data_IF_696783035839
#
_entry.id   IF_696783035839
#
_cell.length_a   1.000
_cell.length_b   1.000
_cell.length_c   1.000
_cell.angle_alpha   90.00
_cell.angle_beta   90.00
_cell.angle_gamma   90.00
#
_symmetry.space_group_name_H-M   'P 1'
#
loop_
_entity.id
_entity.type
_entity.pdbx_description
1 polymer ?
#
# COMPACT_ATOMS: atom_id res chain seq x y z
N UNK A 1 18.12 -13.46 -0.50
CA UNK A 1 17.18 -12.04 -1.37
C UNK A 1 18.48 -11.31 -1.15
N UNK A 2 20.08 -11.53 -0.43
CA UNK A 2 20.82 -10.76 -0.26
C UNK A 2 21.76 -11.75 -1.11
N UNK A 3 22.13 -12.62 -1.53
CA UNK A 3 22.80 -13.45 -2.60
C UNK A 3 22.60 -12.96 -3.64
N UNK A 4 21.15 -12.80 -3.94
CA UNK A 4 20.80 -12.12 -5.71
C UNK A 4 21.45 -11.02 -5.93
N UNK A 5 21.01 -9.46 -4.43
CA UNK A 5 21.42 -8.30 -4.27
C UNK A 5 23.04 -8.15 -4.92
N UNK A 6 23.75 -9.31 -4.19
CA UNK A 6 25.44 -8.94 -4.35
C UNK A 6 25.84 -9.47 -5.94
N UNK A 7 24.82 -10.53 -6.29
CA UNK A 7 24.67 -11.59 -7.77
C UNK A 7 24.57 -9.84 -9.07
N UNK A 8 23.45 -9.54 -8.33
CA UNK A 8 22.98 -8.66 -9.32
C UNK A 8 23.78 -7.29 -9.95
N UNK A 9 24.33 -6.98 -8.50
CA UNK A 9 25.87 -5.76 -8.55
C UNK A 9 27.01 -6.13 -9.24
N UNK A 10 27.07 -7.28 -8.90
CA UNK A 10 28.44 -7.94 -9.50
C UNK A 10 28.20 -8.05 -11.41
N UNK A 11 27.23 -8.21 -11.80
CA UNK A 11 26.40 -8.37 -13.09
C UNK A 11 26.72 -6.87 -13.50
N UNK A 12 26.66 -6.03 -12.56
CA UNK A 12 26.92 -4.40 -13.38
C UNK A 12 25.47 -3.71 -12.96
N UNK A 13 24.60 -4.19 -12.61
CA UNK A 13 23.42 -3.73 -11.56
C UNK A 13 23.33 -3.08 -10.64
N UNK A 14 22.85 -1.89 -10.43
CA UNK A 14 22.98 -1.32 -9.28
C UNK A 14 22.45 -1.61 -7.68
N UNK A 15 21.93 -2.90 -7.94
CA UNK A 15 21.44 -3.12 -6.98
C UNK A 15 19.99 -4.07 -6.83
N UNK A 16 19.28 -4.31 -5.72
CA UNK A 16 18.01 -4.76 -5.86
C UNK A 16 16.79 -4.04 -4.84
N UNK A 17 15.72 -3.63 -5.70
CA UNK A 17 14.75 -2.61 -4.79
C UNK A 17 13.46 -4.04 -4.76
N UNK A 18 13.43 -3.65 -3.14
CA UNK A 18 12.30 -4.57 -2.90
C UNK A 18 11.37 -3.89 -2.45
N UNK A 19 10.02 -4.23 -2.69
CA UNK A 19 8.67 -4.00 -2.34
C UNK A 19 7.86 -4.35 -1.35
N UNK A 20 7.67 -4.03 -0.49
CA UNK A 20 7.39 -4.49 1.11
C UNK A 20 5.17 -4.33 0.91
N UNK A 21 5.14 -4.76 -0.10
CA UNK A 21 3.61 -4.45 0.39
C UNK A 21 3.11 -5.16 1.32
N UNK A 22 1.75 -4.51 2.03
CA UNK A 22 1.21 -4.72 3.16
C UNK A 22 2.01 -4.76 4.18
N UNK A 23 3.46 -3.96 4.48
CA UNK A 23 4.32 -4.27 5.75
C UNK A 23 3.44 -3.56 6.97
N UNK A 24 2.02 -3.15 7.15
CA UNK A 24 1.51 -2.94 7.99
C UNK A 24 1.05 -4.40 9.03
N UNK A 25 1.27 -5.53 8.18
CA UNK A 25 1.06 -7.04 9.12
C UNK A 25 1.78 -7.38 9.91
N UNK A 26 2.82 -6.36 9.80
CA UNK A 26 3.52 -6.24 10.88
C UNK A 26 2.67 -6.38 12.39
N UNK A 27 1.61 -4.93 12.24
CA UNK A 27 1.15 -4.97 13.87
C UNK A 27 0.02 -5.52 14.08
N UNK A 28 -0.50 -6.25 13.34
CA UNK A 28 -1.41 -7.66 13.20
C UNK A 28 -1.08 -8.60 14.06
N UNK A 29 0.22 -9.09 14.04
CA UNK A 29 1.44 -9.62 14.82
C UNK A 29 0.72 -9.73 16.57
N UNK A 30 0.53 -10.44 16.84
CA UNK A 30 -0.11 -9.96 18.65
C UNK A 30 0.54 -10.00 19.54
N UNK A 31 2.05 -11.07 19.80
CA UNK A 31 2.99 -10.65 20.07
C UNK A 31 4.15 -10.08 19.90
N UNK A 32 4.37 -8.75 20.33
CA UNK A 32 5.88 -8.55 20.29
C UNK A 32 6.89 -8.75 19.96
N UNK A 33 7.36 -9.81 20.72
CA UNK A 33 8.78 -10.83 20.11
C UNK A 33 8.04 -10.99 18.74
N UNK A 34 7.06 -11.62 18.11
CA UNK A 34 6.97 -11.60 16.58
C UNK A 34 7.38 -10.26 15.74
N UNK A 35 6.63 -9.13 16.08
CA UNK A 35 6.98 -8.12 15.85
C UNK A 35 8.75 -7.22 15.74
N UNK A 36 9.65 -7.74 17.19
CA UNK A 36 10.67 -7.32 17.50
C UNK A 36 11.28 -8.28 15.71
N UNK A 37 11.38 -9.32 15.87
CA UNK A 37 11.64 -10.05 14.93
C UNK A 37 11.35 -9.52 13.42
N UNK A 38 10.22 -8.93 13.35
CA UNK A 38 9.87 -8.69 11.58
C UNK A 38 10.78 -6.92 11.34
N UNK A 39 10.80 -6.41 12.66
CA UNK A 39 11.52 -5.41 12.72
C UNK A 39 13.33 -5.49 12.07
N UNK A 40 14.00 -6.63 13.21
CA UNK A 40 14.98 -6.76 13.25
C UNK A 40 15.12 -7.37 11.41
N UNK A 41 14.50 -8.01 10.67
CA UNK A 41 14.35 -8.45 9.55
C UNK A 41 14.42 -7.44 8.51
N UNK A 42 13.69 -5.92 9.23
CA UNK A 42 13.66 -5.12 7.98
C UNK A 42 14.51 -4.49 7.77
N UNK A 43 15.46 -3.99 9.45
CA UNK A 43 16.94 -3.55 9.13
C UNK A 43 17.94 -4.08 8.70
N UNK A 44 17.69 -5.18 8.44
CA UNK A 44 18.82 -6.13 7.87
C UNK A 44 18.74 -5.51 6.32
N UNK A 45 17.69 -5.46 5.74
CA UNK A 45 16.97 -5.05 4.50
C UNK A 45 17.81 -3.73 4.33
N UNK A 46 17.80 -2.27 4.86
CA UNK A 46 17.74 -0.96 4.81
C UNK A 46 19.07 -1.25 5.33
N UNK A 47 20.23 -2.07 6.16
CA UNK A 47 21.29 -1.82 5.91
C UNK A 47 22.46 -2.45 4.86
N UNK A 48 21.76 -3.25 3.67
CA UNK A 48 22.20 -3.66 2.97
C UNK A 48 22.59 -2.78 2.00
N UNK A 49 23.84 -2.46 1.90
CA UNK A 49 24.63 -1.49 0.53
C UNK A 49 23.94 -1.77 -0.99
N UNK A 50 23.07 -3.35 -1.40
CA UNK A 50 22.82 -3.24 -2.40
C UNK A 50 21.10 -3.73 -2.28
N UNK A 51 20.82 -2.94 -1.73
CA UNK A 51 19.43 -3.05 -1.15
C UNK A 51 18.40 -2.02 -1.16
N UNK A 52 17.62 -1.58 -2.24
CA UNK A 52 16.98 -0.64 -1.65
C UNK A 52 15.54 -1.09 -1.18
N UNK A 53 15.00 -0.87 0.39
CA UNK A 53 13.87 -1.54 0.74
C UNK A 53 12.80 -0.50 0.21
N UNK A 54 11.42 -0.22 0.19
CA UNK A 54 10.65 0.34 -0.14
C UNK A 54 9.38 -0.11 0.77
N UNK A 55 8.82 0.43 1.25
CA UNK A 55 7.68 -0.53 2.21
C UNK A 55 6.61 0.53 1.93
N UNK A 56 5.29 -0.40 1.94
CA UNK A 56 4.29 0.21 2.03
C UNK A 56 3.16 0.18 3.07
N UNK A 57 3.02 1.24 4.05
CA UNK A 57 3.02 1.49 5.11
C UNK A 57 1.64 2.16 5.69
N UNK A 58 0.54 1.95 6.34
CA UNK A 58 -0.23 2.76 6.72
C UNK A 58 -0.17 3.83 8.26
N UNK A 59 -0.88 4.33 8.37
CA UNK A 59 -0.73 5.17 9.61
C UNK A 59 -0.79 4.53 10.70
N UNK A 60 -1.54 3.29 10.88
CA UNK A 60 -1.53 2.11 11.51
C UNK A 60 -0.32 1.65 12.47
N UNK A 61 0.30 1.39 11.32
CA UNK A 61 1.89 1.10 11.87
C UNK A 61 3.05 1.77 12.32
N UNK A 62 2.75 3.33 11.49
CA UNK A 62 3.41 4.46 12.72
C UNK A 62 2.81 4.82 13.81
N UNK A 63 1.65 4.17 14.33
CA UNK A 63 0.97 4.09 16.08
C UNK A 63 1.60 2.85 16.78
N UNK A 64 1.26 2.05 16.32
CA UNK A 64 2.45 0.93 16.57
C UNK A 64 3.74 0.71 16.91
N UNK A 65 4.82 1.41 16.09
CA UNK A 65 6.09 1.28 16.45
C UNK A 65 5.67 2.36 17.53
N UNK A 66 5.31 3.48 17.99
CA UNK A 66 5.20 4.79 19.01
C UNK A 66 4.91 3.70 20.16
N UNK A 67 3.76 3.03 20.15
CA UNK A 67 3.39 2.12 21.21
C UNK A 67 4.80 1.27 21.88
N UNK A 68 4.90 0.31 20.54
CA UNK A 68 5.90 -0.58 20.95
C UNK A 68 7.42 -0.10 21.29
N UNK A 69 7.74 0.98 20.86
CA UNK A 69 9.13 2.17 21.70
C UNK A 69 8.62 2.55 22.92
N UNK A 70 7.71 3.18 23.24
CA UNK A 70 6.75 3.43 24.50
C UNK A 70 6.76 2.02 25.53
N UNK A 71 6.09 1.33 25.27
CA UNK A 71 6.19 -0.48 25.88
C UNK A 71 7.69 -0.84 26.00
N UNK A 72 8.53 -0.73 25.00
CA UNK A 72 9.90 -1.08 24.85
C UNK A 72 10.78 -0.49 26.06
N UNK A 73 10.72 0.90 26.04
CA UNK A 73 11.35 1.72 27.12
C UNK A 73 11.02 1.50 28.35
N UNK A 74 9.88 1.20 28.82
CA UNK A 74 9.49 0.90 30.05
C UNK A 74 9.60 -0.71 30.68
N UNK A 75 9.51 -1.67 30.08
CA UNK A 75 9.29 -2.84 30.26
C UNK A 75 10.50 -3.95 29.38
N UNK A 76 11.03 -3.86 28.75
CA UNK A 76 11.79 -4.81 27.44
C UNK A 76 12.27 -4.49 26.80
N UNK A 77 13.56 -3.36 26.47
CA UNK A 77 14.06 -2.59 26.20
C UNK A 77 15.37 -3.43 25.99
N UNK A 78 15.93 -4.15 27.09
CA UNK A 78 16.86 -4.57 27.19
C UNK A 78 17.17 -6.39 26.55
N UNK A 79 15.63 -6.35 26.13
CA UNK A 79 15.92 -8.18 25.33
C UNK A 79 15.29 -7.76 23.46
N UNK A 80 15.68 -6.48 23.36
CA UNK A 80 15.24 -6.23 22.24
C UNK A 80 16.69 -6.67 21.65
N UNK A 81 16.92 -6.80 20.05
CA UNK A 81 17.51 -6.82 18.84
C UNK A 81 18.38 -5.58 18.99
N UNK A 82 19.34 -5.61 18.61
CA UNK A 82 20.00 -3.67 18.01
C UNK A 82 19.33 -3.34 17.12
N UNK A 83 19.29 -4.55 15.86
CA UNK A 83 18.44 -4.22 14.89
C UNK A 83 17.04 -3.75 14.84
N UNK A 84 16.83 -4.19 15.92
CA UNK A 84 15.27 -3.75 16.14
C UNK A 84 15.05 -2.51 16.64
N UNK A 85 15.69 -2.15 17.43
CA UNK A 85 15.88 -1.08 18.16
C UNK A 85 16.30 0.17 17.02
N UNK A 86 17.31 -0.31 16.14
CA UNK A 86 17.67 0.81 15.38
C UNK A 86 16.33 0.69 14.26
N UNK A 87 15.90 -0.31 13.71
CA UNK A 87 14.50 0.28 12.82
C UNK A 87 13.88 0.91 13.40
N UNK A 88 12.56 0.87 14.61
CA UNK A 88 12.15 1.78 15.49
C UNK A 88 12.24 2.92 15.69
N UNK A 89 13.63 3.05 16.00
CA UNK A 89 13.95 4.56 16.26
C UNK A 89 14.59 5.48 15.20
N UNK A 90 14.62 4.65 14.30
CA UNK A 90 15.13 5.55 12.58
C UNK A 90 13.90 5.66 11.90
N UNK A 91 12.48 4.65 11.91
CA UNK A 91 11.52 4.86 10.78
C UNK A 91 10.86 6.67 10.60
N UNK A 92 10.82 7.47 11.79
CA UNK A 92 10.43 8.47 11.37
C UNK A 92 11.27 8.80 10.30
N UNK A 93 12.78 9.08 10.50
CA UNK A 93 13.50 9.39 9.63
C UNK A 93 13.90 8.97 8.11
N UNK A 94 13.13 7.74 7.77
CA UNK A 94 12.70 7.30 6.98
C UNK A 94 11.97 8.00 5.84
N UNK A 95 12.45 8.96 4.35
CA UNK A 95 12.30 9.10 3.36
C UNK A 95 10.23 8.36 3.27
N UNK A 96 9.64 9.53 3.42
CA UNK A 96 8.36 9.25 3.47
C UNK A 96 7.59 9.93 1.74
N UNK A 97 7.42 9.09 0.75
CA UNK A 97 6.53 9.37 -0.17
C UNK A 97 5.14 8.91 0.00
N UNK A 98 4.48 10.44 0.28
CA UNK A 98 2.95 10.45 0.39
C UNK A 98 2.57 10.71 -1.04
N UNK A 99 1.46 9.66 -1.51
CA UNK A 99 0.70 9.97 -2.94
C UNK A 99 -0.15 11.25 -2.65
N UNK A 100 -0.30 11.92 -3.54
CA UNK A 100 -0.99 12.90 -3.78
C UNK A 100 -2.94 12.72 -3.51
N UNK A 101 -3.33 13.10 -2.68
CA UNK A 101 -4.92 13.33 -2.28
C UNK A 101 -5.50 13.12 -3.34
N UNK A 102 -6.92 11.85 -3.85
CA UNK A 102 -7.64 11.28 -4.29
C UNK A 102 -8.57 12.63 -4.87
N UNK A 103 -8.39 13.24 -5.73
CA UNK A 103 -9.13 14.25 -6.31
C UNK A 103 -10.15 14.28 -7.24
N UNK A 104 -11.43 14.91 -7.44
CA UNK A 104 -12.82 14.51 -8.39
C UNK A 104 -11.97 14.15 -9.28
N UNK A 105 -11.07 15.29 -10.07
CA UNK A 105 -10.69 15.07 -11.68
C UNK A 105 -10.06 13.87 -11.60
N UNK A 106 -9.31 12.89 -10.52
CA UNK A 106 -8.72 12.00 -10.76
C UNK A 106 -9.96 10.82 -10.79
N UNK A 107 -11.21 11.16 -9.75
CA UNK A 107 -11.87 10.13 -9.83
C UNK A 107 -12.72 10.29 -11.33
N UNK A 108 -13.08 11.44 -11.95
CA UNK A 108 -13.75 11.55 -13.24
C UNK A 108 -12.61 10.73 -14.28
N UNK A 109 -11.36 10.85 -14.34
CA UNK A 109 -10.33 10.65 -15.12
C UNK A 109 -10.42 8.86 -14.82
N UNK A 110 -10.41 8.77 -13.42
CA UNK A 110 -10.54 6.68 -13.13
C UNK A 110 -12.26 5.86 -13.94
N UNK A 111 -12.94 7.10 -13.40
CA UNK A 111 -14.09 5.94 -13.77
C UNK A 111 -14.37 5.92 -15.48
N UNK A 112 -13.82 7.44 -16.52
CA UNK A 112 -13.61 6.94 -17.68
C UNK A 112 -12.59 6.06 -18.34
N UNK A 113 -11.43 5.91 -17.73
CA UNK A 113 -10.62 5.03 -17.97
C UNK A 113 -11.26 3.49 -18.20
N UNK A 114 -11.79 3.07 -16.77
CA UNK A 114 -12.56 1.45 -16.72
C UNK A 114 -13.66 1.83 -17.35
N UNK A 115 -14.69 2.40 -17.83
CA UNK A 115 -15.66 2.71 -19.01
C UNK A 115 -14.90 2.27 -20.06
N UNK A 116 -13.83 2.86 -20.55
CA UNK A 116 -12.79 2.46 -21.92
C UNK A 116 -12.20 0.88 -22.04
N UNK A 117 -12.31 0.45 -20.62
CA UNK A 117 -11.30 -0.85 -20.47
C UNK A 117 -12.47 -2.43 -20.66
N UNK A 118 -13.71 -1.60 -19.67
CA UNK A 118 -14.63 -2.43 -19.82
C UNK A 118 -15.33 -2.64 -21.49
N UNK A 119 -15.64 -1.17 -21.97
CA UNK A 119 -15.87 -1.66 -23.70
C UNK A 119 -15.32 -2.33 -24.41
N UNK A 120 -14.05 -2.24 -24.20
CA UNK A 120 -13.09 -3.28 -25.28
C UNK A 120 -13.15 -4.68 -24.70
N UNK A 121 -13.01 -4.77 -23.82
CA UNK A 121 -13.05 -6.19 -22.77
C UNK A 121 -14.77 -7.16 -23.50
N UNK A 122 -15.44 -5.99 -23.52
CA UNK A 122 -16.72 -6.15 -23.73
C UNK A 122 -17.13 -6.40 -25.18
N UNK A 123 -16.54 -5.96 -26.48
CA UNK A 123 -16.30 -5.34 -28.04
C UNK A 123 -17.93 -4.62 -28.55
N UNK A 124 -18.23 -4.08 -27.07
CA UNK A 124 -19.45 -3.34 -27.39
C UNK A 124 -19.36 -1.64 -26.90
N UNK A 125 -19.62 -0.58 -27.66
CA UNK A 125 -20.15 0.60 -26.38
C UNK A 125 -20.69 0.58 -26.01
N UNK A 126 -20.75 0.70 -24.40
CA UNK A 126 -21.77 0.95 -23.77
C UNK A 126 -22.66 2.74 -23.79
N UNK A 127 -23.84 2.30 -23.54
CA UNK A 127 -24.71 3.74 -23.20
C UNK A 127 -24.20 4.28 -22.28
N UNK A 128 -23.72 5.92 -22.26
CA UNK A 128 -23.06 6.59 -21.69
C UNK A 128 -22.91 6.64 -19.94
N UNK A 129 -22.02 6.37 -19.70
CA UNK A 129 -22.05 5.85 -18.19
C UNK A 129 -22.68 7.38 -17.40
N UNK A 130 -23.43 7.38 -15.70
CA UNK A 130 -23.82 7.80 -15.16
C UNK A 130 -22.79 8.62 -14.07
N UNK A 131 -21.92 8.87 -14.93
CA UNK A 131 -20.67 9.51 -13.78
C UNK A 131 -20.73 10.32 -13.26
N UNK A 132 -21.76 11.42 -13.31
CA UNK A 132 -22.01 11.98 -12.15
C UNK A 132 -22.57 11.75 -10.53
N UNK A 133 -23.82 10.55 -11.25
CA UNK A 133 -24.09 9.91 -10.40
C UNK A 133 -23.49 8.86 -9.50
N UNK A 134 -22.55 8.37 -10.20
CA UNK A 134 -21.87 8.07 -9.49
C UNK A 134 -21.08 8.37 -8.43
N UNK A 135 -19.94 9.52 -8.58
CA UNK A 135 -19.33 10.58 -8.19
C UNK A 135 -20.21 11.13 -7.21
N UNK A 136 -21.36 11.50 -7.18
CA UNK A 136 -22.46 12.05 -6.17
C UNK A 136 -22.63 11.31 -4.79
N UNK A 137 -22.99 9.67 -5.59
CA UNK A 137 -23.01 8.80 -4.08
C UNK A 137 -21.76 8.63 -3.63
N UNK A 138 -20.68 8.78 -4.36
CA UNK A 138 -18.95 7.67 -3.73
C UNK A 138 -18.89 9.37 -2.85
N UNK A 139 -19.29 10.53 -3.32
CA UNK A 139 -19.00 11.65 -1.98
C UNK A 139 -20.31 11.67 -1.09
N UNK A 140 -21.04 10.95 -0.78
CA UNK A 140 -21.83 10.81 0.42
C UNK A 140 -21.26 10.00 1.17
N UNK A 141 -20.78 8.99 0.51
CA UNK A 141 -20.45 7.84 1.72
C UNK A 141 -19.02 8.44 2.83
N UNK A 142 -19.04 7.43 3.81
CA UNK A 142 -18.22 7.96 4.96
C UNK A 142 -17.20 7.99 4.44
N UNK A 143 -16.64 6.71 3.69
CA UNK A 143 -15.13 6.21 3.42
C UNK A 143 -15.06 5.98 1.75
N UNK A 144 -14.44 7.26 1.68
CA UNK A 144 -14.44 7.73 0.32
C UNK A 144 -13.05 7.37 -0.38
N UNK A 145 -12.78 5.54 -0.61
CA UNK A 145 -12.30 4.93 -1.33
C UNK A 145 -11.58 4.81 -2.43
N UNK A 146 -10.81 4.50 -2.91
CA UNK A 146 -10.62 4.55 -4.55
C UNK A 146 -11.37 2.91 -4.71
N UNK A 147 -11.09 2.15 -4.02
CA UNK A 147 -11.87 0.44 -4.03
C UNK A 147 -13.24 0.57 -4.17
N UNK A 148 -13.99 1.49 -3.16
CA UNK A 148 -15.66 1.78 -3.42
C UNK A 148 -16.03 2.59 -4.81
N UNK A 149 -15.35 3.43 -5.06
CA UNK A 149 -15.09 4.11 -6.43
C UNK A 149 -15.20 3.07 -7.87
N UNK A 150 -14.06 2.07 -7.83
CA UNK A 150 -14.08 0.72 -8.63
C UNK A 150 -15.33 0.17 -8.28
N UNK A 151 -15.66 -0.20 -7.21
CA UNK A 151 -16.90 -1.21 -7.04
C UNK A 151 -17.99 -0.67 -7.66
N UNK A 152 -18.92 0.59 -7.55
CA UNK A 152 -19.80 1.49 -7.52
C UNK A 152 -19.59 1.75 -9.70
N UNK A 153 -18.73 2.01 -9.81
CA UNK A 153 -18.03 2.04 -11.54
C UNK A 153 -19.03 0.38 -12.32
N UNK A 154 -18.17 -0.01 -11.39
CA UNK A 154 -18.35 -1.77 -12.18
C UNK A 154 -19.56 -1.99 -12.08
N UNK A 155 -20.48 -2.57 -10.94
CA UNK A 155 -21.78 -2.42 -11.07
C UNK A 155 -22.50 -2.00 -11.75
N UNK A 156 -22.21 -0.44 -11.84
CA UNK A 156 -23.09 0.12 -12.84
C UNK A 156 -23.25 -0.12 -14.41
N UNK A 157 -21.71 -0.30 -15.03
CA UNK A 157 -21.04 -1.22 -15.68
C UNK A 157 -22.09 -2.58 -15.96
N UNK A 158 -21.83 -3.38 -15.63
CA UNK A 158 -22.83 -4.94 -15.28
C UNK A 158 -24.20 -4.30 -15.37
N UNK A 159 -24.87 -4.03 -15.00
CA UNK A 159 -26.36 -3.27 -15.25
C UNK A 159 -26.24 -2.59 -16.45
N UNK A 160 -26.33 -1.56 -16.80
CA UNK A 160 -25.70 -1.24 -18.61
C UNK A 160 -25.43 -2.44 -19.41
N UNK A 161 -24.65 -3.28 -19.10
CA UNK A 161 -24.49 -4.51 -20.27
C UNK A 161 -25.78 -5.40 -20.22
N UNK A 162 -26.50 -5.58 -18.53
CA UNK A 162 -27.25 -6.70 -18.86
C UNK A 162 -28.85 -6.14 -19.75
N UNK A 163 -29.34 -4.47 -18.87
CA UNK A 163 -29.96 -3.68 -20.38
C UNK A 163 -29.96 -3.62 -21.49
N UNK A 164 -28.49 -3.97 -22.34
CA UNK A 164 -28.31 -3.75 -23.52
C UNK A 164 -28.36 -5.04 -24.54
N UNK A 165 -28.96 -6.01 -23.40
CA UNK A 165 -29.15 -7.73 -23.80
C UNK A 165 -30.62 -7.98 -23.67
N UNK A 166 -31.32 -7.31 -23.21
CA UNK A 166 -32.93 -7.03 -23.73
C UNK A 166 -33.50 -6.46 -24.69
#
# INVERSE_FOLDING_TARGET
VFSCAELLNFCGHGGLTLLFDEAENIDKQFDIRGRKKSYDTLWQFVQHPNIIPILFVTRRLHTQIATDIELGRVHDWNNWTQNAKSFVLSFENFETLRPPRFTDQMAYSLIGKIENLYSTANGKALTKLATETILSYWKKTPTQTIRLLLRMTINELDVLKQECLK
#
